data_IF_307299298085
#
_entry.id   IF_307299298085
#
_cell.length_a   1.000
_cell.length_b   1.000
_cell.length_c   1.000
_cell.angle_alpha   90.00
_cell.angle_beta   90.00
_cell.angle_gamma   90.00
#
_symmetry.space_group_name_H-M   'P 1'
#
loop_
_entity.id
_entity.type
_entity.pdbx_description
1 polymer ?
#
# COMPACT_ATOMS: atom_id res chain seq x y z
N UNK A 1 -20.92 0.69 -6.70
CA UNK A 1 -20.93 0.89 -7.51
C UNK A 1 -19.50 1.65 -7.62
N UNK A 2 -18.19 1.04 -8.63
CA UNK A 2 -16.79 1.97 -8.42
C UNK A 2 -16.79 3.20 -9.06
N UNK A 3 -16.56 4.24 -8.79
CA UNK A 3 -17.10 5.33 -8.93
C UNK A 3 -15.72 5.75 -10.23
N UNK A 4 -14.72 5.28 -10.67
CA UNK A 4 -14.17 5.05 -11.71
C UNK A 4 -13.97 4.98 -13.05
N UNK A 5 -13.77 6.01 -13.71
CA UNK A 5 -13.66 5.76 -15.06
C UNK A 5 -12.96 4.95 -15.78
N UNK A 6 -14.07 4.13 -16.62
CA UNK A 6 -13.62 3.06 -17.26
C UNK A 6 -12.20 3.01 -17.99
N UNK A 7 -11.54 1.80 -17.86
CA UNK A 7 -10.05 1.71 -18.77
C UNK A 7 -10.48 1.64 -20.29
N UNK A 8 -9.68 2.78 -20.83
CA UNK A 8 -10.18 3.16 -22.38
C UNK A 8 -9.64 1.30 -23.24
N UNK A 9 -10.01 1.44 -24.07
CA UNK A 9 -10.10 -0.25 -25.49
C UNK A 9 -11.06 -0.99 -25.96
N UNK A 10 -10.97 -1.65 -26.23
CA UNK A 10 -11.98 -2.58 -26.70
C UNK A 10 -11.76 -3.64 -25.54
N UNK A 11 -12.73 -4.56 -25.58
CA UNK A 11 -13.03 -5.60 -24.51
C UNK A 11 -12.42 -6.73 -25.02
N UNK A 12 -11.35 -7.47 -24.15
CA UNK A 12 -10.64 -8.77 -24.35
C UNK A 12 -11.60 -9.67 -25.38
N UNK A 13 -11.04 -10.33 -26.68
CA UNK A 13 -11.67 -10.60 -27.30
C UNK A 13 -11.70 -12.02 -26.87
N UNK A 14 -13.14 -12.83 -27.37
CA UNK A 14 -12.75 -14.63 -26.98
C UNK A 14 -11.47 -14.92 -27.77
N UNK A 15 -10.93 -15.10 -28.44
CA UNK A 15 -9.68 -15.33 -28.70
C UNK A 15 -8.24 -15.31 -27.72
N UNK A 16 -8.13 -14.12 -27.82
CA UNK A 16 -7.41 -13.96 -26.11
C UNK A 16 -7.83 -14.57 -25.17
N UNK A 17 -9.22 -14.59 -24.47
CA UNK A 17 -9.35 -14.62 -23.66
C UNK A 17 -8.80 -16.51 -23.27
N UNK A 18 -9.26 -17.12 -24.64
CA UNK A 18 -9.08 -18.44 -24.61
C UNK A 18 -7.58 -18.81 -24.69
N UNK A 19 -6.78 -18.12 -25.03
CA UNK A 19 -5.40 -18.60 -24.95
C UNK A 19 -5.20 -18.02 -23.67
N UNK A 20 -5.37 -16.44 -23.03
CA UNK A 20 -5.06 -16.55 -22.22
C UNK A 20 -5.24 -17.59 -20.82
N UNK A 21 -6.26 -18.26 -21.11
CA UNK A 21 -7.39 -19.05 -19.86
C UNK A 21 -5.89 -20.68 -20.16
N UNK A 22 -5.62 -20.81 -21.37
CA UNK A 22 -4.43 -22.07 -22.07
C UNK A 22 -3.05 -22.12 -21.05
N UNK A 23 -2.60 -20.46 -21.43
CA UNK A 23 -1.13 -20.08 -20.34
C UNK A 23 -1.46 -20.12 -19.51
N UNK A 24 -2.58 -19.69 -18.65
CA UNK A 24 -2.75 -19.94 -17.10
C UNK A 24 -2.45 -21.25 -16.81
N UNK A 25 -3.51 -22.26 -17.57
CA UNK A 25 -3.08 -23.62 -16.91
C UNK A 25 -1.74 -24.03 -16.95
N UNK A 26 -0.84 -23.56 -17.46
CA UNK A 26 0.65 -24.08 -17.98
C UNK A 26 1.22 -23.65 -16.78
N UNK A 27 1.36 -22.36 -17.01
CA UNK A 27 2.43 -21.35 -16.09
C UNK A 27 1.86 -21.44 -14.32
N UNK A 28 3.70 -21.50 -13.82
CA UNK A 28 3.04 -21.28 -12.56
C UNK A 28 2.88 -19.96 -12.13
N UNK A 29 2.12 -19.68 -11.31
CA UNK A 29 2.39 -18.06 -10.29
C UNK A 29 2.93 -17.96 -8.86
N UNK A 30 3.70 -18.77 -9.04
CA UNK A 30 3.96 -19.08 -7.70
C UNK A 30 4.88 -17.84 -7.02
N UNK A 31 5.24 -16.73 -7.28
CA UNK A 31 5.37 -15.37 -6.79
C UNK A 31 3.86 -14.75 -5.82
N UNK A 32 2.83 -14.92 -7.17
CA UNK A 32 1.56 -14.31 -6.98
C UNK A 32 0.78 -15.41 -5.75
N UNK A 33 0.91 -16.24 -5.72
CA UNK A 33 0.48 -17.19 -4.94
C UNK A 33 0.70 -17.92 -3.17
N UNK A 34 1.82 -16.68 -3.58
CA UNK A 34 2.35 -16.14 -1.99
C UNK A 34 1.93 -15.42 -0.98
N UNK A 35 0.89 -14.40 -1.65
CA UNK A 35 0.21 -13.27 -1.15
C UNK A 35 -1.07 -14.01 -0.19
N UNK A 36 -1.01 -13.90 0.87
CA UNK A 36 -1.86 -14.80 1.64
C UNK A 36 -2.88 -13.98 2.55
N UNK A 37 -3.13 -12.25 2.57
CA UNK A 37 -3.35 -11.23 3.50
C UNK A 37 -4.07 -10.18 2.29
N UNK A 38 -5.04 -9.50 3.00
CA UNK A 38 -5.55 -8.72 1.86
C UNK A 38 -5.76 -7.80 3.46
N UNK A 39 -5.43 -6.52 3.19
CA UNK A 39 -5.72 -5.58 4.36
C UNK A 39 -6.42 -4.21 3.36
N UNK A 40 -7.44 -3.64 4.08
CA UNK A 40 -7.67 -2.14 3.59
C UNK A 40 -7.50 -1.21 4.70
N UNK A 41 -6.76 0.26 4.09
CA UNK A 41 -6.49 1.38 4.85
C UNK A 41 -6.65 2.70 3.80
N UNK A 42 -6.34 3.93 4.32
CA UNK A 42 -6.96 4.80 3.43
C UNK A 42 -4.77 5.48 3.18
N UNK A 43 -4.19 5.86 2.04
CA UNK A 43 -3.27 6.24 1.58
C UNK A 43 -3.62 7.90 1.44
N UNK A 44 -2.61 8.71 1.80
CA UNK A 44 -2.55 10.25 1.35
C UNK A 44 -1.34 10.56 0.81
N UNK A 45 -1.32 11.34 -0.45
CA UNK A 45 -0.24 11.72 -0.90
C UNK A 45 1.09 12.12 -0.15
N UNK A 46 2.03 12.12 0.35
CA UNK A 46 3.14 12.61 1.36
C UNK A 46 3.29 14.31 0.83
N UNK A 47 2.80 15.05 -0.43
CA UNK A 47 3.02 16.66 -0.51
C UNK A 47 1.18 16.95 -0.37
N UNK A 48 0.27 16.52 -0.73
CA UNK A 48 -0.92 16.50 0.04
C UNK A 48 -2.15 15.58 0.22
N UNK A 49 -1.90 16.00 2.26
CA UNK A 49 -3.31 15.26 2.29
C UNK A 49 -4.64 15.31 2.43
N UNK A 50 -4.70 16.12 1.43
CA UNK A 50 -6.34 16.34 1.11
C UNK A 50 -6.88 15.31 -0.05
N UNK A 51 -5.90 14.67 -0.50
CA UNK A 51 -6.20 13.72 -1.67
C UNK A 51 -5.91 12.36 -0.98
N UNK A 52 -6.90 11.43 -0.55
CA UNK A 52 -7.43 10.17 0.12
C UNK A 52 -8.13 9.25 -1.17
N UNK A 53 -7.34 8.14 -0.87
CA UNK A 53 -7.51 6.84 -1.42
C UNK A 53 -7.51 5.71 -0.83
N UNK A 54 -8.46 4.69 -0.49
CA UNK A 54 -8.87 3.98 0.03
C UNK A 54 -7.99 2.96 -0.98
N UNK A 55 -6.95 2.06 -0.13
CA UNK A 55 -5.69 1.32 -0.63
C UNK A 55 -6.40 -0.14 -0.14
N UNK A 56 -6.33 -1.05 -1.13
CA UNK A 56 -6.26 -2.96 -0.79
C UNK A 56 -4.97 -3.27 -0.66
N UNK A 57 -4.55 -3.95 0.20
CA UNK A 57 -3.02 -4.71 0.01
C UNK A 57 -3.58 -6.12 0.24
N UNK A 58 -2.33 -6.13 -1.24
CA UNK A 58 -2.80 -7.80 -1.21
C UNK A 58 -0.58 -8.67 -0.80
N UNK A 59 -0.58 -8.98 0.50
CA UNK A 59 0.69 -9.26 0.83
C UNK A 59 1.00 -10.38 0.93
N UNK A 60 2.63 -10.41 1.02
CA UNK A 60 3.06 -11.90 0.89
C UNK A 60 4.01 -11.16 1.96
N UNK A 61 4.35 -12.60 3.23
CA UNK A 61 5.72 -12.20 3.43
C UNK A 61 7.32 -12.60 2.84
N UNK A 62 8.46 -11.66 3.18
CA UNK A 62 9.21 -12.29 2.42
C UNK A 62 10.25 -13.19 3.93
N UNK A 63 9.61 -12.84 4.95
CA UNK A 63 10.52 -13.02 6.10
C UNK A 63 9.02 -12.36 7.59
N UNK A 64 9.83 -12.77 8.65
CA UNK A 64 8.87 -12.20 10.00
C UNK A 64 8.94 -10.75 9.70
N UNK A 65 9.65 -10.19 9.35
CA UNK A 65 10.38 -8.59 9.36
C UNK A 65 9.92 -7.65 8.24
N UNK A 66 9.70 -8.68 6.96
CA UNK A 66 9.80 -7.91 5.83
C UNK A 66 8.24 -8.32 4.78
N UNK A 67 7.22 -7.40 4.84
CA UNK A 67 6.04 -7.92 3.71
C UNK A 67 6.57 -7.11 2.70
N UNK A 68 5.49 -7.23 0.95
CA UNK A 68 5.25 -7.08 0.11
C UNK A 68 3.91 -6.98 -0.38
N UNK A 69 3.69 -5.87 -0.78
CA UNK A 69 2.25 -6.00 -0.80
C UNK A 69 1.90 -5.31 -2.59
N UNK A 70 1.11 -5.89 -3.27
CA UNK A 70 0.10 -5.21 -4.45
C UNK A 70 -1.02 -4.49 -3.73
N UNK A 71 -0.88 -3.09 -4.19
CA UNK A 71 -2.19 -2.15 -3.86
C UNK A 71 -2.99 -2.24 -5.05
N UNK A 72 -4.20 -2.00 -4.45
CA UNK A 72 -5.25 -1.93 -5.47
C UNK A 72 -6.46 -1.00 -5.19
N UNK A 73 -7.13 -0.20 -6.16
CA UNK A 73 -8.16 0.89 -5.79
C UNK A 73 -9.40 0.31 -5.09
N UNK A 74 -9.58 -1.44 -5.42
CA UNK A 74 -10.68 -1.60 -4.84
C UNK A 74 -10.86 -3.13 -4.96
N UNK A 75 -11.36 -4.00 -3.69
CA UNK A 75 -11.31 -5.71 -3.60
C UNK A 75 -11.47 -6.57 -4.74
N UNK A 76 -12.00 -5.52 -5.86
CA UNK A 76 -13.11 -6.43 -6.88
C UNK A 76 -11.93 -7.04 -7.86
N UNK A 77 -12.73 -7.77 -8.82
CA UNK A 77 -12.01 -8.28 -9.64
C UNK A 77 -11.47 -7.49 -10.61
N UNK A 78 -11.98 -6.80 -11.20
CA UNK A 78 -11.40 -5.98 -11.81
C UNK A 78 -11.16 -4.51 -11.51
N UNK A 79 -10.26 -4.39 -10.22
CA UNK A 79 -9.56 -3.37 -9.87
C UNK A 79 -8.34 -3.26 -10.49
N UNK A 80 -7.55 -1.79 -9.96
CA UNK A 80 -6.92 -1.57 -10.82
C UNK A 80 -5.55 -1.76 -9.87
N UNK A 81 -4.53 -2.36 -10.30
CA UNK A 81 -3.13 -2.01 -9.69
C UNK A 81 -2.66 -0.98 -9.59
N UNK A 82 -2.75 0.09 -8.32
CA UNK A 82 -1.95 1.23 -8.31
C UNK A 82 -0.70 1.30 -7.66
N UNK A 83 -0.09 0.71 -6.64
CA UNK A 83 0.62 0.55 -6.15
C UNK A 83 1.67 -0.53 -6.05
N UNK A 84 2.72 -0.37 -4.99
CA UNK A 84 3.05 -1.34 -4.34
C UNK A 84 3.45 -0.88 -2.60
N UNK A 85 3.64 -1.55 -1.83
CA UNK A 85 4.20 -1.15 -0.34
C UNK A 85 4.98 -2.52 0.07
N UNK A 86 6.04 -2.03 0.28
CA UNK A 86 6.64 -2.36 1.73
C UNK A 86 7.17 -2.40 2.93
N UNK A 87 6.55 -3.49 3.67
CA UNK A 87 6.22 -2.94 5.04
C UNK A 87 7.53 -3.63 5.82
N UNK A 88 7.93 -3.29 6.92
CA UNK A 88 9.59 -3.66 7.79
C UNK A 88 9.30 -3.13 8.96
N UNK A 89 9.63 -4.40 9.87
CA UNK A 89 9.98 -4.14 11.54
C UNK A 89 10.80 -2.86 11.60
N UNK A 90 10.42 -2.15 12.62
CA UNK A 90 10.98 -1.19 13.65
C UNK A 90 12.42 -1.28 13.60
N UNK A 91 12.83 -2.40 13.69
CA UNK A 91 14.64 -3.04 13.56
C UNK A 91 14.94 -2.89 11.98
N UNK A 92 14.57 -2.76 11.53
CA UNK A 92 15.26 -2.62 9.91
C UNK A 92 14.73 -0.88 9.62
N UNK A 93 13.98 -0.47 10.15
CA UNK A 93 13.18 0.55 9.77
C UNK A 93 15.08 1.57 10.36
N UNK A 94 15.10 1.41 11.15
CA UNK A 94 16.29 1.68 12.41
C UNK A 94 17.57 1.79 11.34
N UNK A 95 17.56 0.88 11.00
CA UNK A 95 19.19 0.72 10.07
C UNK A 95 19.37 1.42 8.77
N UNK A 96 17.58 1.99 8.14
CA UNK A 96 17.66 2.63 6.76
C UNK A 96 18.72 4.27 7.42
N UNK A 97 19.24 4.65 6.16
CA UNK A 97 19.84 5.99 6.38
C UNK A 97 18.60 6.74 6.09
N UNK A 98 18.62 8.09 6.24
CA UNK A 98 17.71 9.36 6.86
C UNK A 98 17.29 9.94 5.58
N UNK A 99 17.70 9.84 4.53
CA UNK A 99 17.34 10.02 3.28
C UNK A 99 15.92 8.77 2.94
N UNK A 100 16.39 7.97 3.33
CA UNK A 100 15.57 6.72 2.77
C UNK A 100 14.02 7.05 4.12
N UNK A 101 14.45 7.25 5.23
CA UNK A 101 12.93 7.00 6.17
C UNK A 101 12.36 7.96 6.03
N UNK A 102 12.57 8.82 5.22
CA UNK A 102 11.08 10.01 5.38
C UNK A 102 10.90 9.43 3.77
N UNK A 103 10.50 8.51 3.46
CA UNK A 103 9.72 7.63 2.57
C UNK A 103 8.44 6.99 3.03
N UNK A 104 8.87 6.79 4.18
CA UNK A 104 8.24 6.06 5.17
C UNK A 104 7.17 6.30 5.84
N UNK A 105 5.87 5.77 6.35
CA UNK A 105 4.95 5.58 7.44
C UNK A 105 5.14 5.09 8.73
N UNK A 106 4.47 5.35 9.98
CA UNK A 106 4.34 4.00 10.76
C UNK A 106 3.13 3.64 10.85
N UNK A 107 2.55 2.42 10.96
CA UNK A 107 1.33 1.88 10.62
C UNK A 107 0.66 2.24 12.04
N UNK A 108 0.80 2.20 13.31
CA UNK A 108 0.48 2.54 14.48
C UNK A 108 -1.04 3.31 14.73
N UNK A 109 -1.14 4.23 13.80
CA UNK A 109 -2.18 5.28 14.30
C UNK A 109 -3.40 4.49 13.66
N UNK A 110 -3.24 4.17 12.00
CA UNK A 110 -4.39 3.63 11.41
C UNK A 110 -4.82 2.28 11.81
N UNK A 111 -3.51 1.59 12.41
CA UNK A 111 -3.97 0.35 12.65
C UNK A 111 -4.73 0.39 14.45
N UNK A 112 -4.70 1.24 15.51
CA UNK A 112 -4.90 1.90 16.55
C UNK A 112 -6.37 2.30 16.43
N UNK A 113 -6.19 3.33 15.42
CA UNK A 113 -7.65 4.04 15.41
C UNK A 113 -8.67 3.10 14.93
N UNK A 114 -8.68 2.16 14.70
CA UNK A 114 -9.66 1.13 13.75
C UNK A 114 -9.69 0.97 12.30
N UNK A 115 -9.26 2.40 11.84
CA UNK A 115 -8.94 2.37 10.07
C UNK A 115 -8.95 1.42 9.42
N UNK A 116 -7.52 0.75 10.04
CA UNK A 116 -6.40 -0.16 9.02
C UNK A 116 -7.58 -1.42 9.58
N UNK A 117 -7.47 -2.67 8.52
CA UNK A 117 -8.09 -4.00 8.35
C UNK A 117 -8.31 -4.76 7.74
N UNK A 118 -8.32 -5.93 8.26
CA UNK A 118 -8.26 -7.40 7.20
C UNK A 118 -10.00 -7.20 6.66
N UNK A 119 -10.32 -7.52 5.68
CA UNK A 119 -11.78 -7.63 5.02
C UNK A 119 -11.95 -9.27 5.73
N UNK A 120 -13.46 -9.28 5.82
CA UNK A 120 -13.64 -10.66 6.72
C UNK A 120 -13.20 -11.63 7.14
N UNK A 121 -11.80 -11.15 7.88
CA UNK A 121 -11.48 -11.38 8.96
C UNK A 121 -12.22 -11.03 10.74
N UNK A 122 -12.17 -12.12 11.64
CA UNK A 122 -12.85 -12.09 12.84
C UNK A 122 -12.05 -11.34 13.60
N UNK A 123 -13.03 -10.08 14.55
CA UNK A 123 -11.60 -9.42 15.21
C UNK A 123 -10.66 -9.68 15.79
N UNK A 124 -10.85 -11.08 16.80
CA UNK A 124 -9.85 -11.92 17.25
C UNK A 124 -8.78 -12.11 16.66
N UNK A 125 -8.80 -12.49 15.39
CA UNK A 125 -7.96 -13.37 14.37
C UNK A 125 -7.25 -11.98 14.24
N UNK A 126 -7.64 -11.19 13.23
CA UNK A 126 -6.99 -9.72 12.80
C UNK A 126 -6.15 -9.31 13.88
N UNK A 127 -6.85 -9.04 14.99
CA UNK A 127 -5.99 -8.32 16.54
C UNK A 127 -4.54 -8.78 16.08
N UNK A 128 -4.53 -10.13 16.37
CA UNK A 128 -2.71 -10.70 16.37
C UNK A 128 -2.12 -10.35 15.51
N UNK A 129 -2.17 -10.23 14.45
CA UNK A 129 -1.72 -9.98 13.30
C UNK A 129 -1.03 -7.82 13.35
N UNK A 130 -2.55 -7.25 13.40
CA UNK A 130 -2.81 -6.04 13.71
C UNK A 130 -1.58 -5.65 14.72
N UNK A 131 -1.63 -6.30 15.90
CA UNK A 131 -0.23 -6.01 16.92
C UNK A 131 0.87 -6.13 16.39
N UNK A 132 1.16 -6.65 15.30
CA UNK A 132 2.72 -6.79 15.00
C UNK A 132 2.61 -5.30 13.82
N UNK A 133 1.87 -5.29 13.27
CA UNK A 133 1.60 -4.13 12.01
C UNK A 133 1.89 -2.98 12.31
N UNK A 134 1.23 -2.74 13.95
CA UNK A 134 1.15 -1.37 14.76
C UNK A 134 2.47 -0.99 14.90
N UNK A 135 3.48 -1.87 14.53
CA UNK A 135 4.96 -1.68 15.44
C UNK A 135 5.81 -1.62 14.04
N UNK A 136 5.30 -2.08 13.17
CA UNK A 136 6.08 -1.59 11.60
C UNK A 136 5.87 -0.07 10.61
N UNK A 137 6.77 0.09 9.83
CA UNK A 137 6.90 1.22 8.61
C UNK A 137 6.44 0.51 7.83
N UNK A 138 5.91 1.47 6.66
CA UNK A 138 5.35 1.31 5.75
C UNK A 138 5.94 2.17 4.33
N UNK A 139 6.41 1.58 3.60
CA UNK A 139 6.89 3.02 2.03
C UNK A 139 5.90 2.05 1.41
N UNK A 140 5.15 3.32 0.70
CA UNK A 140 4.38 3.18 -0.02
C UNK A 140 4.64 4.18 -1.65
N UNK A 141 4.02 3.30 -2.68
CA UNK A 141 4.82 3.87 -3.91
C UNK A 141 3.14 3.61 -5.13
N UNK A 142 2.36 5.06 -5.34
CA UNK A 142 1.40 4.44 -5.81
C UNK A 142 1.55 5.19 -7.67
N UNK A 143 1.74 4.22 -8.56
CA UNK A 143 1.75 4.80 -9.74
C UNK A 143 0.79 5.14 -10.69
N UNK A 144 -0.75 4.71 -10.49
CA UNK A 144 -2.09 5.31 -10.72
C UNK A 144 -2.64 6.46 -9.36
N UNK A 145 -2.75 6.96 -9.95
CA UNK A 145 -3.49 8.34 -9.03
C UNK A 145 -5.00 8.36 -9.76
N UNK A 146 -5.81 7.27 -9.06
CA UNK A 146 -7.47 7.11 -9.68
C UNK A 146 -8.20 8.27 -8.95
N UNK A 147 -7.90 8.91 -7.67
CA UNK A 147 -8.28 10.30 -7.57
C UNK A 147 -8.65 11.51 -8.17
N UNK A 148 -7.82 11.31 -9.23
CA UNK A 148 -8.07 12.25 -10.50
C UNK A 148 -9.01 12.24 -11.34
N UNK A 149 -9.22 10.88 -11.49
CA UNK A 149 -10.51 10.08 -12.28
C UNK A 149 -9.56 9.74 -13.36
N UNK A 150 -8.27 9.81 -13.40
CA UNK A 150 -7.56 9.33 -14.97
C UNK A 150 -8.20 8.02 -15.11
N UNK A 151 -8.10 7.28 -16.51
CA UNK A 151 -8.52 6.36 -16.87
C UNK A 151 -7.58 5.68 -17.17
N UNK A 152 -6.21 6.10 -17.23
CA UNK A 152 -5.00 5.79 -16.99
C UNK A 152 -3.82 5.62 -16.37
N UNK A 153 -3.00 4.89 -16.25
CA UNK A 153 -2.12 5.44 -14.90
C UNK A 153 -1.01 6.71 -15.50
N UNK A 154 -1.57 7.87 -15.06
CA UNK A 154 -0.81 9.11 -15.75
C UNK A 154 0.29 9.55 -14.80
N UNK A 155 0.74 10.23 -15.00
CA UNK A 155 2.10 11.09 -14.68
C UNK A 155 3.17 10.37 -13.38
N UNK A 156 4.16 10.63 -12.60
CA UNK A 156 5.15 10.36 -11.91
C UNK A 156 4.52 9.23 -10.70
N UNK A 157 5.04 8.69 -10.39
CA UNK A 157 5.15 7.72 -8.80
C UNK A 157 4.89 8.51 -7.35
N UNK A 158 3.73 8.45 -6.99
CA UNK A 158 3.96 9.36 -5.91
C UNK A 158 4.12 8.33 -4.41
N UNK A 159 5.14 9.02 -3.59
CA UNK A 159 4.85 8.65 -2.51
C UNK A 159 3.70 8.69 -1.44
N UNK A 160 3.32 7.97 -0.71
CA UNK A 160 2.30 7.97 0.06
C UNK A 160 3.06 7.45 1.10
N UNK A 161 1.86 8.59 2.31
CA UNK A 161 1.51 8.11 3.76
C UNK A 161 0.70 7.40 4.16
N UNK A 162 0.40 7.44 5.47
CA UNK A 162 -0.80 6.75 6.06
C UNK A 162 -1.96 8.30 7.10
N UNK A 163 -2.55 7.18 8.16
CA UNK A 163 -2.94 7.94 9.16
C UNK A 163 -2.17 8.02 9.68
N UNK A 164 -1.89 9.39 10.56
CA UNK A 164 -1.21 9.99 11.92
C UNK A 164 -1.66 10.47 13.19
N UNK A 165 -2.85 11.44 12.93
CA UNK A 165 -3.66 11.32 14.20
C UNK A 165 -5.14 12.03 13.39
N UNK A 166 -5.76 12.06 14.99
CA UNK A 166 -7.62 12.64 14.42
C UNK A 166 -8.03 13.06 13.67
N UNK A 167 -8.94 13.45 12.94
CA UNK A 167 -9.68 14.42 12.09
C UNK A 167 -8.85 14.21 10.44
N UNK A 168 -8.14 13.61 10.22
CA UNK A 168 -7.12 13.70 8.78
C UNK A 168 -7.97 12.74 7.97
N UNK A 169 -8.58 11.68 8.18
CA UNK A 169 -9.94 11.01 7.08
C UNK A 169 -10.98 11.46 7.29
N UNK A 170 -11.85 11.94 5.81
CA UNK A 170 -12.88 12.47 5.71
C UNK A 170 -13.97 11.62 6.34
N UNK A 171 -14.54 11.78 7.11
CA UNK A 171 -15.86 11.25 7.33
C UNK A 171 -16.38 10.94 6.52
N UNK A 172 -17.25 11.15 5.46
CA UNK A 172 -17.89 10.40 4.37
C UNK A 172 -17.45 9.13 3.62
N UNK A 173 -16.05 9.15 3.59
CA UNK A 173 -14.99 7.78 3.15
C UNK A 173 -14.95 6.82 4.29
N UNK A 174 -14.86 7.11 5.88
CA UNK A 174 -14.73 6.22 7.06
C UNK A 174 -16.25 5.85 6.81
N UNK A 175 -17.24 6.43 6.70
CA UNK A 175 -18.99 5.73 6.51
C UNK A 175 -19.11 5.32 5.62
N UNK A 176 -18.73 5.38 4.42
CA UNK A 176 -18.42 4.43 3.16
C UNK A 176 -18.03 2.79 3.44
N UNK A 177 -17.10 2.92 3.97
CA UNK A 177 -16.27 1.70 4.29
C UNK A 177 -16.66 0.89 5.44
N UNK A 178 -17.02 1.75 6.62
CA UNK A 178 -17.61 1.19 7.69
C UNK A 178 -19.09 0.31 7.09
N UNK A 179 -19.76 0.76 6.34
CA UNK A 179 -21.33 0.24 5.58
C UNK A 179 -21.07 -0.52 4.60
N UNK A 180 -19.67 -0.78 4.10
CA UNK A 180 -19.51 -1.40 3.11
C UNK A 180 -18.69 -2.97 3.68
N UNK A 181 -17.95 -2.92 4.29
CA UNK A 181 -17.42 -3.65 5.28
C UNK A 181 -17.97 -4.27 6.71
N UNK A 182 -19.09 -3.65 7.00
CA UNK A 182 -19.77 -4.18 8.18
C UNK A 182 -18.77 -3.89 9.34
N UNK A 183 -18.01 -2.79 9.58
CA UNK A 183 -17.31 -2.56 10.40
C UNK A 183 -17.03 -1.33 11.45
N UNK A 184 -17.09 -1.39 12.37
CA UNK A 184 -17.04 -0.35 13.46
C UNK A 184 -15.63 0.06 13.72
N UNK A 185 -15.21 1.32 13.57
CA UNK A 185 -14.34 1.74 13.53
C UNK A 185 -13.48 2.55 14.85
N UNK A 186 -15.05 2.67 16.14
CA UNK A 186 -14.83 3.44 16.71
C UNK A 186 -14.56 2.39 18.30
N UNK A 187 -15.28 1.09 17.74
CA UNK A 187 -15.41 0.04 18.21
C UNK A 187 -13.69 -0.74 18.39
N UNK A 188 -13.51 -0.89 17.18
CA UNK A 188 -12.20 -1.33 16.99
C UNK A 188 -11.01 -1.01 17.76
N UNK A 189 -11.29 0.58 17.73
CA UNK A 189 -10.21 1.87 18.20
C UNK A 189 -10.15 1.04 19.91
N UNK A 190 -11.27 1.20 20.36
CA UNK A 190 -11.68 0.90 21.75
C UNK A 190 -10.86 -0.96 21.96
N UNK A 191 -11.21 -1.85 20.90
CA UNK A 191 -10.84 -3.39 21.35
C UNK A 191 -9.01 -3.35 20.99
N UNK A 192 -8.76 -1.94 19.99
CA UNK A 192 -7.18 -1.77 19.90
C UNK A 192 -6.41 -1.45 20.76
N UNK A 193 -7.04 -0.53 21.99
CA UNK A 193 -6.13 0.45 22.67
C UNK A 193 -5.26 -0.08 23.48
N UNK A 194 -4.98 -1.44 24.00
CA UNK A 194 -4.10 -2.22 24.10
C UNK A 194 -3.04 -1.92 23.46
N UNK A 195 -2.92 -1.90 22.18
CA UNK A 195 -1.47 -2.30 21.35
C UNK A 195 -0.42 -1.09 21.18
N UNK A 196 0.66 -1.65 21.57
CA UNK A 196 1.76 -0.84 21.38
C UNK A 196 2.26 -0.17 19.73
N UNK A 197 2.62 0.92 19.62
CA UNK A 197 3.66 0.92 18.42
C UNK A 197 4.59 0.63 18.64
N UNK A 198 5.83 1.28 17.75
CA UNK A 198 7.04 1.17 17.56
C UNK A 198 7.58 1.06 19.47
N UNK A 199 9.19 0.49 19.60
CA UNK A 199 8.95 0.55 20.51
C UNK A 199 9.74 1.90 21.31
N UNK A 200 10.66 2.50 20.15
CA UNK A 200 11.05 3.38 20.71
C UNK A 200 10.16 4.74 20.22
N UNK A 201 8.93 4.49 19.97
CA UNK A 201 8.49 5.88 19.74
C UNK A 201 8.51 5.65 17.56
N UNK A 202 7.26 6.54 17.28
CA UNK A 202 7.34 7.05 16.12
C UNK A 202 8.77 7.99 15.93
N UNK A 203 9.73 7.27 14.49
CA UNK A 203 10.78 8.53 14.59
C UNK A 203 10.55 9.91 13.78
N UNK A 204 10.97 10.84 14.32
CA UNK A 204 10.73 11.61 13.35
C UNK A 204 11.13 12.24 11.92
N UNK A 205 11.19 11.13 11.38
CA UNK A 205 11.75 11.08 9.74
C UNK A 205 10.50 10.18 8.99
N UNK A 206 9.65 9.34 9.76
CA UNK A 206 9.11 9.00 9.27
C UNK A 206 7.68 9.64 9.08
N UNK A 207 6.65 9.62 8.21
CA UNK A 207 4.69 10.62 8.15
C UNK A 207 5.25 11.60 7.52
N UNK A 208 6.33 12.35 6.81
CA UNK A 208 6.20 13.58 6.32
C UNK A 208 6.23 14.71 6.85
N UNK A 209 5.47 14.42 8.56
CA UNK A 209 4.79 15.08 9.14
C UNK A 209 5.81 17.10 9.06
N UNK A 210 4.58 17.71 8.41
CA UNK A 210 5.11 19.15 7.89
C UNK A 210 5.80 19.62 7.07
N UNK A 211 6.46 18.61 5.84
CA UNK A 211 7.22 18.61 5.22
C UNK A 211 6.93 17.49 4.11
N UNK A 212 6.02 17.61 3.03
CA UNK A 212 5.80 16.56 2.11
C UNK A 212 7.01 16.87 0.82
N UNK A 213 6.61 15.37 0.12
CA UNK A 213 7.77 14.68 -0.50
C UNK A 213 6.87 14.66 -1.97
N UNK A 214 7.45 15.44 -3.26
CA UNK A 214 7.06 15.10 -4.35
C UNK A 214 8.02 14.54 -5.67
N UNK A 215 7.40 13.91 -6.20
CA UNK A 215 8.89 12.91 -7.32
C UNK A 215 8.65 14.23 -8.23
N UNK A 216 9.93 14.65 -9.08
CA UNK A 216 9.92 15.19 -9.87
C UNK A 216 11.21 14.42 -11.12
N UNK A 217 10.57 15.15 -12.24
CA UNK A 217 11.18 14.12 -13.37
C UNK A 217 12.71 15.10 -13.75
N UNK A 218 13.77 14.59 -13.77
CA UNK A 218 14.62 15.28 -13.94
C UNK A 218 15.73 15.01 -15.57
N UNK A 219 15.86 15.56 -16.60
CA UNK A 219 17.01 14.93 -17.61
C UNK A 219 18.04 14.80 -16.99
N UNK A 220 19.19 13.48 -17.21
CA UNK A 220 20.44 13.85 -17.06
C UNK A 220 21.22 12.68 -17.83
N UNK A 221 22.70 12.84 -18.51
CA UNK A 221 23.25 12.37 -19.38
C UNK A 221 22.95 10.76 -19.25
N UNK A 222 22.64 9.66 -20.41
CA UNK A 222 22.88 8.87 -20.41
C UNK A 222 24.30 8.16 -20.48
N UNK A 223 24.94 7.69 -19.59
CA UNK A 223 26.26 7.10 -19.73
C UNK A 223 26.25 5.91 -20.33
N UNK A 224 27.13 6.04 -21.61
CA UNK A 224 27.25 5.06 -22.36
C UNK A 224 27.68 3.64 -22.09
N UNK A 225 27.26 2.35 -22.39
CA UNK A 225 27.50 0.57 -21.79
C UNK A 225 28.98 1.16 -21.99
N UNK A 226 29.60 0.45 -20.52
CA UNK A 226 30.86 0.10 -20.62
C UNK A 226 31.29 -1.41 -21.30
N UNK A 227 32.08 -1.28 -22.11
CA UNK A 227 32.58 -2.31 -23.04
C UNK A 227 32.81 -3.80 -22.19
N UNK A 228 33.14 -3.66 -20.89
CA UNK A 228 33.04 -5.00 -19.70
C UNK A 228 32.12 -4.31 -18.50
N UNK A 229 31.17 -4.85 -18.26
CA UNK A 229 30.18 -4.33 -17.39
C UNK A 229 31.05 -5.87 -16.19
N UNK A 230 31.63 -5.25 -15.09
CA UNK A 230 31.79 -6.05 -13.72
C UNK A 230 30.91 -7.00 -14.01
N UNK A 231 31.80 -8.33 -13.35
CA UNK A 231 31.49 -9.68 -13.44
C UNK A 231 29.56 -9.70 -12.58
N UNK A 232 29.15 -9.56 -13.24
CA UNK A 232 27.44 -9.99 -12.51
C UNK A 232 27.75 -11.41 -11.90
N UNK A 233 27.87 -11.28 -10.33
CA UNK A 233 27.97 -12.71 -9.75
C UNK A 233 26.33 -12.65 -9.56
N UNK A 234 25.16 -13.55 -9.98
CA UNK A 234 24.55 -14.13 -10.37
C UNK A 234 24.30 -14.76 -8.74
N UNK A 235 24.06 -14.65 -7.94
CA UNK A 235 23.51 -15.26 -6.82
C UNK A 235 21.53 -15.75 -6.78
#
# INVERSE_FOLDING_TARGET
MASHPEVPGDPTKTTTTMVEAATAAVQKFAPVNKIHQHLCAFHFYSHDMSRQVEAHHFCGHQNEEMRQCLIYDSPEANARLIGVEYIISENLFLTLPDAEKRLWHSHEYEVKSGVLFLPGVPGAIQRQDLAKVAQTYGKAIHFWQVDRGDNLPLGLPQVMMALTRDGQLYDHLAEDVEKRYNVDFKKEREERAYMKGPENGIHPLANAEGKGLKTELREVDVSPPTAHPPPRVFV
#
